data_IF_835645475300
#
_entry.id   IF_835645475300
#
_cell.length_a   1.000
_cell.length_b   1.000
_cell.length_c   1.000
_cell.angle_alpha   90.00
_cell.angle_beta   90.00
_cell.angle_gamma   90.00
#
_symmetry.space_group_name_H-M   'P 1'
#
loop_
_entity.id
_entity.type
_entity.pdbx_description
1 polymer ?
#
# COMPACT_ATOMS: atom_id res chain seq x y z
N UNK A 1 -13.27 -49.87 81.86
CA UNK A 1 -13.36 -50.93 82.96
C UNK A 1 -12.87 -50.85 84.37
N UNK A 2 -13.43 -50.58 85.38
CA UNK A 2 -13.75 -49.88 86.54
C UNK A 2 -14.34 -51.30 87.69
N UNK A 3 -13.51 -51.85 88.49
CA UNK A 3 -13.64 -53.18 89.22
C UNK A 3 -13.43 -53.94 89.54
N UNK A 4 -12.09 -54.21 88.76
CA UNK A 4 -10.92 -55.59 89.01
C UNK A 4 -10.26 -55.15 89.83
N UNK A 5 -9.60 -55.35 91.18
CA UNK A 5 -8.98 -55.81 92.09
C UNK A 5 -7.84 -55.28 91.46
N UNK A 6 -6.99 -54.42 91.01
CA UNK A 6 -5.36 -53.94 90.36
C UNK A 6 -4.16 -54.64 91.14
N UNK A 7 -4.33 -54.51 92.70
CA UNK A 7 -3.27 -55.06 93.45
C UNK A 7 -3.90 -55.96 94.19
N UNK A 8 -2.87 -56.74 94.59
CA UNK A 8 -3.05 -58.03 95.69
C UNK A 8 -3.40 -57.61 97.12
N UNK A 9 -3.87 -57.81 97.85
CA UNK A 9 -3.84 -57.38 99.29
C UNK A 9 -2.04 -58.09 100.02
N UNK A 10 -2.40 -57.41 101.30
CA UNK A 10 -1.35 -57.72 102.28
C UNK A 10 -2.20 -57.94 103.51
N UNK A 11 -1.27 -58.45 104.93
CA UNK A 11 -2.13 -58.03 105.93
C UNK A 11 -1.94 -56.67 106.41
N UNK A 12 -1.69 -55.90 105.87
CA UNK A 12 -1.73 -54.20 105.97
C UNK A 12 -1.85 -53.82 104.59
N UNK A 13 -3.07 -53.61 103.94
CA UNK A 13 -3.20 -53.02 102.50
C UNK A 13 -2.75 -53.47 101.16
N UNK A 14 -2.32 -52.71 100.49
CA UNK A 14 -2.08 -53.59 99.05
C UNK A 14 -0.97 -54.12 98.83
N UNK A 15 -0.66 -54.69 97.92
CA UNK A 15 0.88 -55.15 98.12
C UNK A 15 2.01 -54.26 97.07
N UNK A 16 2.52 -53.91 97.81
CA UNK A 16 3.70 -53.01 97.22
C UNK A 16 4.62 -53.20 95.94
N UNK A 17 4.71 -54.22 95.45
CA UNK A 17 5.17 -54.63 94.18
C UNK A 17 4.63 -54.72 93.18
N UNK A 18 2.83 -55.01 93.68
CA UNK A 18 2.14 -54.83 92.14
C UNK A 18 1.20 -53.39 92.29
N UNK A 19 1.39 -52.38 93.59
CA UNK A 19 1.58 -51.28 93.62
C UNK A 19 2.48 -50.61 92.65
N UNK A 20 3.92 -50.92 93.05
CA UNK A 20 5.01 -50.33 92.03
C UNK A 20 5.15 -50.75 91.01
N UNK A 21 4.68 -51.75 90.30
CA UNK A 21 4.76 -52.30 88.92
C UNK A 21 3.87 -51.83 88.23
N UNK A 22 2.24 -51.09 88.65
CA UNK A 22 1.12 -50.50 88.08
C UNK A 22 1.75 -49.02 87.93
N UNK A 23 2.64 -48.26 88.99
CA UNK A 23 3.13 -47.10 88.69
C UNK A 23 3.84 -46.87 87.73
N UNK A 24 4.89 -48.16 87.81
CA UNK A 24 5.93 -48.14 87.07
C UNK A 24 5.43 -48.37 85.05
N UNK A 25 4.68 -49.18 85.22
CA UNK A 25 3.44 -49.35 83.59
C UNK A 25 2.67 -48.29 83.01
N UNK A 26 2.26 -47.31 84.05
CA UNK A 26 1.88 -46.08 84.09
C UNK A 26 2.88 -44.89 83.11
N UNK A 27 4.20 -44.74 84.52
CA UNK A 27 5.12 -43.95 83.35
C UNK A 27 5.41 -44.16 82.69
N UNK A 28 5.68 -45.55 82.24
CA UNK A 28 6.23 -45.93 80.54
C UNK A 28 5.46 -45.62 79.66
N UNK A 29 4.01 -46.06 79.90
CA UNK A 29 2.81 -45.68 78.97
C UNK A 29 2.83 -44.30 78.76
N UNK A 30 2.78 -43.43 79.78
CA UNK A 30 3.41 -41.76 79.53
C UNK A 30 4.33 -41.17 78.73
N UNK A 31 5.25 -41.70 78.96
CA UNK A 31 6.69 -41.40 78.39
C UNK A 31 6.41 -42.00 77.10
N UNK A 32 5.74 -43.07 76.37
CA UNK A 32 5.43 -43.79 75.25
C UNK A 32 4.59 -42.58 74.41
N UNK A 33 3.48 -42.20 75.43
CA UNK A 33 2.45 -41.06 74.80
C UNK A 33 3.27 -39.63 74.64
N UNK A 34 3.90 -39.10 75.24
CA UNK A 34 4.58 -37.93 75.34
C UNK A 34 5.39 -38.23 74.03
N UNK A 35 6.55 -39.31 73.38
CA UNK A 35 7.43 -39.11 72.83
C UNK A 35 6.51 -39.02 71.64
N UNK A 36 5.31 -40.34 71.31
CA UNK A 36 4.07 -40.42 70.22
C UNK A 36 3.71 -39.19 69.82
N UNK A 37 3.76 -38.10 70.83
CA UNK A 37 3.27 -36.71 70.84
C UNK A 37 3.65 -35.80 69.83
N UNK A 38 5.22 -35.66 70.27
CA UNK A 38 6.90 -35.23 70.08
C UNK A 38 6.87 -35.67 68.54
N UNK A 39 7.08 -36.81 68.51
CA UNK A 39 6.74 -37.17 67.00
C UNK A 39 5.80 -36.98 65.89
N UNK A 40 4.99 -36.87 66.46
CA UNK A 40 3.42 -36.31 66.08
C UNK A 40 3.50 -34.24 65.42
N UNK A 41 4.10 -33.97 66.50
CA UNK A 41 4.17 -32.34 66.63
C UNK A 41 5.47 -32.17 65.28
N UNK A 42 6.88 -32.86 65.36
CA UNK A 42 7.77 -32.85 64.48
C UNK A 42 6.93 -32.82 63.07
N UNK A 43 6.54 -34.14 63.04
CA UNK A 43 6.04 -34.37 61.70
C UNK A 43 4.99 -33.06 61.13
N UNK A 44 4.14 -32.77 61.56
CA UNK A 44 3.40 -31.67 61.51
C UNK A 44 4.19 -30.31 61.21
N UNK A 45 5.23 -29.80 61.86
CA UNK A 45 6.08 -28.91 62.10
C UNK A 45 6.67 -28.93 60.70
N UNK A 46 7.33 -30.18 60.04
CA UNK A 46 7.99 -30.45 58.53
C UNK A 46 6.77 -30.08 57.49
N UNK A 47 5.53 -30.83 57.74
CA UNK A 47 4.23 -30.28 56.65
C UNK A 47 4.14 -29.03 56.14
N UNK A 48 4.21 -28.28 57.33
CA UNK A 48 3.35 -26.51 57.88
C UNK A 48 4.90 -26.13 57.03
N UNK A 49 5.85 -26.80 57.42
CA UNK A 49 7.05 -25.65 56.71
C UNK A 49 7.20 -26.05 54.94
N UNK A 50 7.10 -27.13 54.35
CA UNK A 50 6.86 -27.50 53.42
C UNK A 50 5.69 -27.07 52.51
N UNK A 51 4.81 -26.76 52.89
CA UNK A 51 3.20 -26.28 52.32
C UNK A 51 3.56 -25.34 52.38
N UNK A 52 4.28 -23.83 53.38
CA UNK A 52 4.46 -22.68 53.52
C UNK A 52 5.57 -22.62 51.82
N UNK A 53 6.86 -23.22 52.04
CA UNK A 53 7.18 -23.19 50.62
C UNK A 53 6.97 -23.28 49.53
N UNK A 54 5.83 -24.32 49.20
CA UNK A 54 5.06 -24.19 48.00
C UNK A 54 4.03 -23.41 47.88
N UNK A 55 4.00 -22.83 48.59
CA UNK A 55 2.19 -21.44 48.83
C UNK A 55 3.58 -20.48 48.20
N UNK A 56 4.76 -20.15 49.03
CA UNK A 56 5.64 -19.27 48.37
C UNK A 56 5.87 -19.12 46.95
N UNK A 57 6.06 -20.47 46.56
CA UNK A 57 6.84 -20.79 44.83
C UNK A 57 5.06 -20.24 44.21
N UNK A 58 4.22 -21.29 44.59
CA UNK A 58 2.82 -20.57 43.50
C UNK A 58 2.37 -19.23 43.56
N UNK A 59 2.47 -18.44 44.78
CA UNK A 59 2.24 -16.98 45.07
C UNK A 59 3.32 -16.32 44.14
N UNK A 60 4.84 -16.72 43.98
CA UNK A 60 5.50 -16.06 42.88
C UNK A 60 5.50 -15.94 41.30
N UNK A 61 4.66 -17.57 41.09
CA UNK A 61 4.60 -17.67 40.04
C UNK A 61 3.66 -16.98 39.15
N UNK A 62 2.66 -17.28 40.55
CA UNK A 62 0.92 -16.47 39.71
C UNK A 62 1.62 -14.84 39.65
N UNK A 63 2.71 -14.18 40.56
CA UNK A 63 2.69 -12.87 39.95
C UNK A 63 3.30 -12.92 38.86
N UNK A 64 4.32 -13.37 38.77
CA UNK A 64 4.97 -13.45 37.43
C UNK A 64 4.14 -13.67 36.30
N UNK A 65 3.04 -14.95 35.80
CA UNK A 65 2.15 -14.77 35.05
C UNK A 65 1.44 -13.50 34.77
N UNK A 66 1.19 -13.00 36.08
CA UNK A 66 0.06 -11.99 36.10
C UNK A 66 0.79 -10.81 35.37
N UNK A 67 2.09 -10.28 35.60
CA UNK A 67 3.18 -9.21 35.21
C UNK A 67 3.41 -9.39 33.39
N UNK A 68 3.62 -11.11 33.36
CA UNK A 68 3.85 -11.05 31.84
C UNK A 68 2.40 -10.94 31.10
N UNK A 69 0.90 -11.61 31.14
CA UNK A 69 -0.55 -10.90 31.05
C UNK A 69 -0.61 -9.23 31.06
N UNK A 70 0.17 -8.55 31.74
CA UNK A 70 0.21 -7.20 31.47
C UNK A 70 0.74 -6.72 30.62
N UNK A 71 1.95 -7.15 30.04
CA UNK A 71 2.78 -6.70 29.40
C UNK A 71 2.50 -7.42 27.83
N UNK A 72 2.16 -8.54 27.96
CA UNK A 72 1.31 -8.97 26.71
C UNK A 72 0.15 -8.23 26.06
N UNK A 73 -0.73 -7.71 27.02
CA UNK A 73 -1.82 -6.91 26.42
C UNK A 73 -1.62 -5.87 26.09
N UNK A 74 -0.25 -5.06 26.84
CA UNK A 74 0.28 -4.09 26.33
C UNK A 74 0.72 -3.82 25.03
N UNK A 75 1.51 -4.71 24.89
CA UNK A 75 2.32 -4.95 23.06
C UNK A 75 1.12 -5.70 21.97
N UNK A 76 -0.15 -6.18 22.70
CA UNK A 76 -1.35 -6.45 21.55
C UNK A 76 -1.55 -5.04 21.43
N UNK A 77 -2.38 -4.18 22.47
CA UNK A 77 -3.16 -2.99 22.22
C UNK A 77 -1.78 -1.89 21.65
N UNK A 78 -0.71 -1.91 21.64
CA UNK A 78 -0.11 -1.10 20.86
C UNK A 78 0.88 -1.52 19.61
N UNK A 79 0.27 -2.56 19.39
CA UNK A 79 0.46 -3.55 17.87
C UNK A 79 -1.08 -3.35 17.10
N UNK A 80 -1.87 -3.19 17.51
CA UNK A 80 -3.05 -2.85 17.01
C UNK A 80 -3.33 -1.47 16.82
N UNK A 81 -2.96 -0.54 17.73
CA UNK A 81 -3.10 1.23 17.27
C UNK A 81 -2.33 1.09 16.25
N UNK A 82 -0.66 0.33 16.40
CA UNK A 82 -0.12 0.49 15.47
C UNK A 82 -0.40 0.77 13.49
N UNK A 83 -1.28 -0.91 13.72
CA UNK A 83 -1.82 -1.73 12.77
C UNK A 83 -3.11 -0.67 12.05
N UNK A 84 -4.08 0.31 12.80
CA UNK A 84 -4.75 0.84 12.46
C UNK A 84 -4.52 2.09 11.80
N UNK A 85 -3.42 2.41 12.53
CA UNK A 85 -2.50 3.94 12.01
C UNK A 85 -2.15 3.29 10.43
N UNK A 86 -1.83 2.16 10.48
CA UNK A 86 -1.04 1.85 8.97
C UNK A 86 -1.76 1.86 7.72
N UNK A 87 -2.96 1.44 8.27
CA UNK A 87 -4.84 0.91 7.85
C UNK A 87 -5.10 2.51 7.17
N UNK A 88 -5.23 3.25 7.74
CA UNK A 88 -5.41 4.90 7.81
C UNK A 88 -5.07 5.56 6.93
N UNK A 89 -2.84 5.61 6.99
CA UNK A 89 -2.25 6.31 6.25
C UNK A 89 -2.48 5.02 5.14
N UNK A 90 -2.28 4.14 4.92
CA UNK A 90 -2.63 3.42 3.30
C UNK A 90 -3.69 4.00 2.69
N UNK A 91 -4.80 3.76 3.32
CA UNK A 91 -6.11 4.67 2.80
C UNK A 91 -6.29 5.94 2.36
N UNK A 92 -5.34 6.98 3.08
CA UNK A 92 -5.18 8.09 3.23
C UNK A 92 -4.22 8.54 1.39
N UNK A 93 -3.41 7.62 1.62
CA UNK A 93 -2.18 7.41 0.19
C UNK A 93 -3.03 7.32 -1.07
N UNK A 94 -3.90 5.69 -0.95
CA UNK A 94 -4.89 5.52 -1.76
C UNK A 94 -5.58 6.52 -2.61
N UNK A 95 -6.59 7.12 -1.53
CA UNK A 95 -7.21 8.15 -2.09
C UNK A 95 -6.79 9.42 -2.92
N UNK A 96 -5.61 9.59 -1.85
CA UNK A 96 -4.25 11.22 -2.64
C UNK A 96 -3.85 10.34 -4.01
N UNK A 97 -3.71 9.47 -3.98
CA UNK A 97 -3.01 8.45 -5.26
C UNK A 97 -4.09 8.65 -6.35
N UNK A 98 -5.42 7.96 -5.78
CA UNK A 98 -6.54 8.02 -6.75
C UNK A 98 -6.77 9.62 -7.65
N UNK A 99 -7.08 10.31 -6.76
CA UNK A 99 -7.47 12.03 -6.52
C UNK A 99 -6.33 12.76 -7.85
N UNK A 100 -4.91 12.20 -7.76
CA UNK A 100 -4.18 12.63 -8.70
C UNK A 100 -4.15 11.89 -10.08
N UNK A 101 -4.20 10.94 -9.63
CA UNK A 101 -4.81 9.93 -11.07
C UNK A 101 -5.99 11.01 -11.80
N UNK A 102 -7.05 11.11 -11.56
CA UNK A 102 -8.29 11.52 -11.81
C UNK A 102 -8.01 12.69 -12.49
N UNK A 103 -7.31 13.54 -12.02
CA UNK A 103 -6.71 14.96 -12.45
C UNK A 103 -5.95 15.42 -13.20
N UNK A 104 -5.00 14.38 -13.21
CA UNK A 104 -4.04 14.18 -14.19
C UNK A 104 -4.81 13.44 -15.70
N UNK A 105 -5.90 12.19 -15.60
CA UNK A 105 -6.13 11.74 -16.86
C UNK A 105 -7.59 12.89 -17.36
N UNK A 106 -8.19 13.88 -16.72
CA UNK A 106 -8.93 14.45 -16.80
C UNK A 106 -8.38 15.99 -17.94
N UNK A 107 -7.40 16.43 -17.16
CA UNK A 107 -6.47 17.14 -18.61
C UNK A 107 -5.80 16.01 -19.84
N UNK A 108 -5.38 15.54 -19.17
CA UNK A 108 -5.16 14.28 -20.92
C UNK A 108 -6.15 14.29 -21.63
N UNK A 109 -7.25 13.92 -21.52
CA UNK A 109 -8.68 13.71 -22.08
C UNK A 109 -9.15 15.14 -22.46
N UNK A 110 -8.83 16.37 -22.05
CA UNK A 110 -8.77 18.06 -22.22
C UNK A 110 -8.33 18.37 -23.61
N UNK A 111 -7.00 17.71 -23.42
CA UNK A 111 -6.06 17.90 -24.58
C UNK A 111 -5.97 17.06 -25.64
N UNK A 112 -6.58 15.81 -25.59
CA UNK A 112 -6.73 15.05 -26.70
C UNK A 112 -8.36 15.72 -27.47
N UNK A 113 -8.90 16.40 -26.98
CA UNK A 113 -10.09 16.52 -27.11
C UNK A 113 -9.67 17.83 -27.99
N UNK A 114 -8.52 19.09 -27.40
CA UNK A 114 -8.52 20.06 -28.39
C UNK A 114 -7.78 19.58 -29.56
N UNK A 115 -6.72 18.82 -29.33
CA UNK A 115 -5.66 18.34 -30.74
C UNK A 115 -7.10 17.99 -31.97
N UNK A 116 -8.36 16.92 -31.28
CA UNK A 116 -8.85 16.46 -32.15
C UNK A 116 -9.49 17.51 -32.63
N UNK A 117 -9.90 18.48 -32.46
CA UNK A 117 -10.38 19.76 -33.16
C UNK A 117 -9.91 20.24 -33.95
N UNK A 118 -8.26 20.65 -33.66
CA UNK A 118 -7.32 20.89 -34.62
C UNK A 118 -6.81 20.56 -36.16
N UNK A 119 -6.71 19.21 -35.67
CA UNK A 119 -6.62 18.60 -36.44
C UNK A 119 -8.30 18.27 -37.48
N UNK A 120 -9.11 18.30 -37.06
CA UNK A 120 -10.49 18.40 -37.93
C UNK A 120 -10.33 19.70 -38.78
N UNK A 121 -10.23 21.35 -37.87
CA UNK A 121 -10.09 22.43 -38.58
C UNK A 121 -9.04 22.20 -39.52
N UNK A 122 -7.53 21.48 -39.49
CA UNK A 122 -6.69 21.66 -40.05
C UNK A 122 -6.90 20.84 -41.36
N UNK A 123 -8.09 19.89 -41.12
CA UNK A 123 -8.29 18.86 -42.27
C UNK A 123 -9.24 19.51 -43.29
N UNK A 124 -10.38 20.72 -42.70
CA UNK A 124 -10.91 21.65 -43.14
C UNK A 124 -10.77 22.92 -44.38
N UNK A 125 -9.35 22.94 -43.68
CA UNK A 125 -8.28 24.19 -44.43
C UNK A 125 -7.83 23.29 -45.46
N UNK A 126 -7.02 22.16 -45.40
CA UNK A 126 -6.39 21.62 -46.72
C UNK A 126 -7.71 21.18 -47.36
N UNK A 127 -8.60 20.69 -47.18
CA UNK A 127 -9.75 20.36 -48.42
C UNK A 127 -10.38 21.63 -49.01
N UNK A 128 -10.26 23.04 -48.21
CA UNK A 128 -10.71 24.49 -48.76
C UNK A 128 -9.58 25.23 -49.30
N UNK A 129 -8.36 24.39 -49.04
CA UNK A 129 -7.14 25.03 -50.14
C UNK A 129 -7.53 24.09 -51.31
N UNK A 130 -7.47 22.91 -51.17
CA UNK A 130 -7.29 21.78 -52.50
C UNK A 130 -8.69 22.10 -53.43
N UNK A 131 -9.66 22.48 -53.03
CA UNK A 131 -10.70 22.73 -53.93
C UNK A 131 -10.07 23.98 -54.65
N UNK A 132 -9.71 25.28 -54.03
CA UNK A 132 -9.53 26.39 -54.50
C UNK A 132 -8.37 25.88 -55.83
N UNK A 133 -7.15 25.55 -55.18
CA UNK A 133 -6.16 24.89 -56.77
C UNK A 133 -7.68 24.03 -58.12
N UNK A 134 -8.15 23.61 -57.34
CA UNK A 134 -8.77 22.24 -58.66
C UNK A 134 -9.30 23.27 -59.59
N UNK A 135 -10.21 24.37 -58.69
CA UNK A 135 -10.73 25.74 -59.64
C UNK A 135 -10.01 26.09 -60.15
N UNK A 136 -9.25 27.17 -59.18
CA UNK A 136 -8.27 27.60 -60.25
C UNK A 136 -7.60 27.12 -61.61
N UNK A 137 -7.08 25.56 -61.32
CA UNK A 137 -6.82 24.79 -62.95
C UNK A 137 -7.52 24.86 -63.72
N UNK A 138 -9.28 24.26 -63.46
CA UNK A 138 -9.94 24.52 -64.27
C UNK A 138 -9.95 25.44 -64.60
N UNK A 139 -9.80 27.01 -64.41
CA UNK A 139 -10.13 28.20 -64.67
C UNK A 139 -8.98 28.46 -65.88
N UNK A 140 -7.77 27.77 -65.50
CA UNK A 140 -6.39 28.06 -66.34
C UNK A 140 -6.99 27.26 -67.47
N UNK A 141 -7.03 26.06 -67.54
CA UNK A 141 -7.65 25.01 -68.42
C UNK A 141 -8.60 25.49 -69.55
N UNK A 142 -9.77 26.16 -68.57
CA UNK A 142 -10.58 26.83 -69.63
C UNK A 142 -10.04 28.28 -70.69
N UNK A 143 -9.54 28.73 -69.61
CA UNK A 143 -8.63 29.97 -70.58
C UNK A 143 -7.57 29.50 -71.62
N UNK A 144 -7.24 28.25 -71.43
CA UNK A 144 -6.12 27.63 -72.49
C UNK A 144 -6.57 26.84 -73.61
N UNK A 145 -7.98 26.50 -73.14
CA UNK A 145 -8.86 26.28 -74.07
C UNK A 145 -9.27 27.28 -75.24
N UNK A 146 -10.04 28.18 -74.79
CA UNK A 146 -10.51 29.49 -74.81
C UNK A 146 -9.51 29.91 -76.28
N UNK A 147 -7.96 29.89 -75.82
CA UNK A 147 -7.12 30.16 -76.62
C UNK A 147 -6.44 29.34 -77.71
N UNK A 148 -6.96 28.25 -77.69
CA UNK A 148 -6.53 26.84 -79.20
C UNK A 148 -8.41 27.13 -79.49
N UNK A 149 -9.65 27.61 -79.50
CA UNK A 149 -10.52 28.27 -79.95
C UNK A 149 -10.39 29.65 -80.57
N UNK A 150 -9.47 30.20 -80.32
CA UNK A 150 -9.24 31.56 -81.06
C UNK A 150 -8.21 31.00 -82.16
N UNK A 151 -7.13 30.23 -81.69
CA UNK A 151 -6.31 30.07 -82.89
C UNK A 151 -6.95 29.21 -84.11
N UNK A 152 -7.57 28.46 -84.23
CA UNK A 152 -8.39 27.66 -84.69
C UNK A 152 -9.78 28.88 -85.73
N UNK A 153 -9.60 29.89 -85.44
CA UNK A 153 -10.58 30.53 -86.12
C UNK A 153 -9.49 31.80 -87.15
N UNK A 154 -8.83 31.97 -86.41
CA UNK A 154 -7.73 32.55 -87.70
C UNK A 154 -7.05 31.73 -88.21
N UNK A 155 -7.43 30.53 -89.09
CA UNK A 155 -6.41 29.59 -89.90
C UNK A 155 -7.52 30.00 -91.37
N UNK A 156 -8.04 30.77 -91.39
CA UNK A 156 -9.20 31.28 -92.72
C UNK A 156 -8.92 32.46 -93.44
N UNK A 157 -7.34 33.55 -93.28
CA UNK A 157 -7.70 33.87 -95.00
C UNK A 157 -5.84 34.35 -94.73
N UNK A 158 -5.57 34.07 -95.81
CA UNK A 158 -4.73 35.09 -96.86
C UNK A 158 -3.17 34.60 -96.30
N UNK A 159 -2.35 33.99 -97.66
CA UNK A 159 -0.98 33.75 -97.83
C UNK A 159 -0.80 35.50 -98.25
N UNK A 160 0.58 35.81 -97.84
CA UNK A 160 1.74 35.83 -98.69
C UNK A 160 2.71 36.90 -98.62
N UNK A 161 3.78 36.64 -98.04
CA UNK A 161 5.26 37.19 -98.67
C UNK A 161 5.87 38.59 -97.99
N UNK A 162 7.08 38.40 -97.46
CA UNK A 162 7.81 39.45 -97.50
C UNK A 162 7.70 40.55 -95.67
N UNK A 163 8.42 41.27 -95.04
CA UNK A 163 10.01 40.71 -95.65
C UNK A 163 10.74 41.15 -93.76
N UNK A 164 11.55 40.19 -93.35
CA UNK A 164 12.59 40.48 -92.04
C UNK A 164 12.71 41.67 -91.15
N UNK A 165 12.74 40.82 -89.93
CA UNK A 165 13.94 42.25 -89.21
C UNK A 165 13.47 42.83 -88.48
N UNK A 166 13.55 43.16 -87.23
CA UNK A 166 13.08 44.26 -86.29
C UNK A 166 12.45 43.73 -84.69
N UNK A 167 12.78 42.35 -84.07
CA UNK A 167 12.23 41.41 -82.76
C UNK A 167 12.93 40.85 -82.06
N UNK A 168 14.20 40.53 -82.20
CA UNK A 168 15.36 40.25 -81.40
C UNK A 168 16.14 41.36 -80.15
N UNK A 169 15.53 42.60 -80.19
CA UNK A 169 16.10 43.65 -79.20
C UNK A 169 15.75 43.53 -78.39
N UNK A 170 14.02 43.25 -78.48
CA UNK A 170 13.11 43.51 -77.22
C UNK A 170 13.00 42.86 -76.45
N UNK A 171 13.37 41.28 -77.11
CA UNK A 171 13.09 40.13 -76.34
C UNK A 171 14.40 39.93 -75.53
N UNK A 172 15.49 40.08 -75.83
CA UNK A 172 16.72 39.89 -74.72
C UNK A 172 16.69 41.20 -73.55
N UNK A 173 16.20 42.30 -73.93
CA UNK A 173 16.02 43.50 -72.77
C UNK A 173 14.36 42.72 -71.91
N UNK A 174 13.52 42.32 -72.39
CA UNK A 174 12.59 41.87 -71.06
C UNK A 174 13.03 40.98 -70.70
N UNK A 175 14.47 39.49 -71.43
CA UNK A 175 14.32 38.19 -70.35
C UNK A 175 15.77 39.13 -69.30
N UNK A 176 16.49 39.75 -69.52
CA UNK A 176 17.71 40.61 -68.49
C UNK A 176 17.02 41.47 -67.31
N UNK A 177 15.60 42.23 -67.63
CA UNK A 177 14.96 42.58 -66.37
C UNK A 177 14.32 41.60 -65.44
N UNK A 178 13.65 40.74 -66.17
CA UNK A 178 13.30 39.40 -64.99
C UNK A 178 14.45 38.67 -64.42
N UNK A 179 15.65 38.31 -64.96
CA UNK A 179 16.34 37.76 -64.64
C UNK A 179 17.40 38.53 -62.69
N UNK A 180 17.84 40.07 -63.14
CA UNK A 180 17.85 40.79 -62.55
C UNK A 180 16.81 40.98 -61.26
N UNK A 181 15.45 40.50 -61.25
CA UNK A 181 14.11 40.80 -59.95
C UNK A 181 14.20 39.21 -59.40
N UNK A 182 14.66 38.20 -60.22
CA UNK A 182 14.68 36.80 -59.30
C UNK A 182 16.45 37.11 -58.71
N UNK A 183 17.17 37.49 -59.16
CA UNK A 183 18.52 37.46 -58.65
C UNK A 183 18.41 38.18 -57.08
N UNK A 184 17.73 39.24 -56.90
CA UNK A 184 17.39 40.16 -55.80
C UNK A 184 16.54 39.46 -54.76
N UNK A 185 15.78 38.43 -54.86
CA UNK A 185 14.98 38.08 -54.27
C UNK A 185 15.12 36.56 -53.13
N UNK A 186 16.46 36.13 -53.88
CA UNK A 186 17.04 34.85 -53.15
C UNK A 186 17.90 35.75 -51.85
N UNK A 187 18.23 36.84 -51.41
CA UNK A 187 19.41 37.17 -50.07
C UNK A 187 18.33 37.80 -49.38
N UNK A 188 17.56 36.90 -48.78
CA UNK A 188 16.74 37.70 -47.27
C UNK A 188 16.45 36.53 -46.48
#
# INVERSE_FOLDING_TARGET
MAGEKRFGTALFGFKKTDVNSYIEKILREFDEKLKEKDNEITALKNQCRELRIKYEDIARKAEQINMDRAKIADVLIKAQEKAEMILQEAKEKADEERRKLSELTEQEKEKLVDMKREIKALKQEITKTLKKYELDLEKVVEFAGDIEGMENMNKDETKNDKSEDDDDEISDAILEEIMEEYAGKSNT
#
